data_IF_469656597639
#
_entry.id   IF_469656597639
#
_cell.length_a   1.000
_cell.length_b   1.000
_cell.length_c   1.000
_cell.angle_alpha   90.00
_cell.angle_beta   90.00
_cell.angle_gamma   90.00
#
_symmetry.space_group_name_H-M   'P 1'
#
loop_
_entity.id
_entity.type
_entity.pdbx_description
1 polymer ?
#
# COMPACT_ATOMS: atom_id res chain seq x y z
N UNK A 1 6.32 13.63 0.01
CA UNK A 1 5.85 13.42 0.72
C UNK A 1 5.16 14.92 1.57
N UNK A 2 3.43 13.96 1.37
CA UNK A 2 1.91 14.72 1.50
C UNK A 2 2.24 15.33 2.71
N UNK A 3 1.87 16.54 3.15
CA UNK A 3 1.60 17.04 4.21
C UNK A 3 -0.26 16.74 5.07
N UNK A 4 -0.07 15.21 4.48
CA UNK A 4 -1.36 14.37 4.57
C UNK A 4 -1.14 13.45 6.09
N UNK A 5 -1.86 13.35 6.80
CA UNK A 5 -1.71 12.54 7.57
C UNK A 5 -2.69 11.13 7.36
N UNK A 6 -1.55 9.98 7.24
CA UNK A 6 -2.17 8.43 6.66
C UNK A 6 -2.35 7.67 8.19
N UNK A 7 -3.53 7.16 8.33
CA UNK A 7 -4.07 6.02 8.63
C UNK A 7 -3.40 4.72 7.87
N UNK A 8 -2.46 3.83 8.48
CA UNK A 8 -2.36 2.62 7.84
C UNK A 8 -1.83 1.49 8.58
N UNK A 9 -2.08 0.33 7.69
CA UNK A 9 -1.57 -0.92 8.53
C UNK A 9 -0.76 -1.75 7.28
N UNK A 10 -0.02 -2.70 7.74
CA UNK A 10 0.98 -3.30 7.01
C UNK A 10 0.38 -4.84 7.21
N UNK A 11 0.50 -5.29 6.35
CA UNK A 11 0.71 -7.17 6.70
C UNK A 11 1.63 -8.23 5.25
N UNK A 12 1.35 -8.62 5.71
CA UNK A 12 2.69 -10.28 4.76
C UNK A 12 1.94 -12.08 5.22
N UNK A 13 1.44 -12.60 4.34
CA UNK A 13 2.10 -14.07 4.12
C UNK A 13 2.88 -14.33 2.90
N UNK A 14 3.24 -15.83 3.24
CA UNK A 14 3.87 -16.41 2.14
C UNK A 14 2.66 -16.77 1.40
N UNK A 15 1.92 -17.07 -0.08
CA UNK A 15 1.13 -17.77 -0.47
C UNK A 15 1.84 -18.91 -1.60
N UNK A 16 0.66 -19.39 -1.91
CA UNK A 16 0.75 -20.58 -3.11
C UNK A 16 0.20 -20.91 -4.25
N UNK A 17 -0.58 -19.77 -4.34
CA UNK A 17 -1.44 -19.36 -5.35
C UNK A 17 -1.86 -18.14 -5.74
N UNK A 18 -1.20 -16.99 -6.71
CA UNK A 18 0.33 -17.77 -7.21
C UNK A 18 1.14 -17.97 -5.84
N UNK A 19 2.40 -18.79 -6.52
CA UNK A 19 3.06 -18.59 -5.35
C UNK A 19 3.96 -17.42 -5.28
N UNK A 20 4.43 -17.07 -4.20
CA UNK A 20 5.06 -15.99 -3.86
C UNK A 20 5.08 -15.22 -2.19
N UNK A 21 5.79 -14.45 -2.35
CA UNK A 21 5.79 -13.65 -1.22
C UNK A 21 4.62 -12.07 -1.18
N UNK A 22 3.74 -12.25 -0.49
CA UNK A 22 2.28 -11.60 -0.41
C UNK A 22 2.86 -10.35 0.24
N UNK A 23 2.80 -9.01 0.08
CA UNK A 23 2.63 -7.77 0.72
C UNK A 23 1.56 -6.98 0.66
N UNK A 24 1.03 -6.30 2.10
CA UNK A 24 -0.39 -5.53 1.43
C UNK A 24 0.15 -3.89 2.57
N UNK A 25 -0.58 -3.32 1.51
CA UNK A 25 -0.68 -2.16 2.20
C UNK A 25 -1.89 -1.91 2.25
N UNK A 26 -2.83 -1.51 3.86
CA UNK A 26 -4.01 -1.18 3.88
C UNK A 26 -4.12 0.30 4.30
N UNK A 27 -4.83 1.84 3.65
CA UNK A 27 -4.49 2.90 4.26
C UNK A 27 -5.89 3.95 4.10
N UNK A 28 -6.12 4.28 4.40
CA UNK A 28 -7.17 5.51 4.33
C UNK A 28 -6.34 7.42 4.94
N UNK A 29 -6.46 8.23 3.89
CA UNK A 29 -6.38 9.45 4.29
C UNK A 29 -7.12 10.55 3.59
N UNK A 30 -7.45 11.64 5.01
CA UNK A 30 -6.89 11.79 5.64
C UNK A 30 -6.99 11.54 6.76
N UNK A 31 -6.51 10.92 7.82
CA UNK A 31 -7.03 10.35 9.11
C UNK A 31 -7.84 10.96 9.60
N UNK A 32 -7.89 12.11 9.63
CA UNK A 32 -9.64 13.36 9.98
C UNK A 32 -10.05 13.39 8.78
N UNK A 33 -11.32 13.56 8.64
CA UNK A 33 -12.03 13.08 8.16
C UNK A 33 -11.94 13.15 6.09
N UNK A 34 -11.63 11.09 6.25
CA UNK A 34 -11.19 10.48 5.45
C UNK A 34 -11.69 10.84 3.70
N UNK A 35 -11.06 11.01 3.08
CA UNK A 35 -11.34 11.22 1.65
C UNK A 35 -11.44 10.24 0.64
N UNK A 36 -10.19 9.08 1.30
CA UNK A 36 -9.79 7.97 0.16
C UNK A 36 -9.68 7.11 1.41
N UNK A 37 -9.72 5.49 0.81
CA UNK A 37 -9.29 4.77 1.32
C UNK A 37 -8.64 3.96 -0.14
N UNK A 38 -7.36 2.95 0.58
CA UNK A 38 -7.10 2.23 -0.87
C UNK A 38 -6.09 1.02 0.04
N UNK A 39 -6.46 -0.21 -0.68
CA UNK A 39 -5.09 -1.37 -0.71
C UNK A 39 -4.39 -1.32 -1.27
N UNK A 40 -3.24 -1.44 -1.35
CA UNK A 40 -2.09 -2.08 -2.59
C UNK A 40 -1.66 -3.61 -2.16
N UNK A 41 -1.99 -4.58 -3.27
CA UNK A 41 -1.32 -6.23 -2.74
C UNK A 41 -0.48 -6.10 -3.89
N UNK A 42 0.73 -6.90 -3.27
CA UNK A 42 1.79 -7.04 -4.36
C UNK A 42 2.50 -8.52 -3.88
N UNK A 43 2.38 -9.38 -4.87
CA UNK A 43 2.86 -10.58 -4.67
C UNK A 43 4.24 -10.52 -5.51
N UNK A 44 5.11 -10.86 -4.94
CA UNK A 44 6.85 -11.12 -5.41
C UNK A 44 6.95 -12.52 -5.10
N UNK A 45 7.79 -12.57 -6.60
CA UNK A 45 8.21 -13.69 -6.84
C UNK A 45 10.09 -13.86 -5.94
N UNK A 46 10.94 -14.66 -6.61
CA UNK A 46 11.84 -14.67 -5.93
C UNK A 46 13.02 -13.93 -6.09
N UNK A 47 13.01 -13.24 -7.09
CA UNK A 47 13.84 -12.03 -8.04
C UNK A 47 13.76 -10.59 -7.21
N UNK A 48 12.42 -10.12 -7.19
CA UNK A 48 12.00 -8.43 -7.40
C UNK A 48 11.58 -7.95 -6.44
N UNK A 49 11.45 -7.13 -5.40
CA UNK A 49 10.99 -7.03 -4.18
C UNK A 49 10.28 -5.57 -4.16
N UNK A 50 8.99 -5.63 -4.13
CA UNK A 50 8.28 -3.95 -4.39
C UNK A 50 7.60 -4.57 -3.12
N UNK A 51 7.91 -2.95 -2.28
CA UNK A 51 7.26 -3.08 -1.24
C UNK A 51 5.28 -2.94 -1.25
N UNK A 52 4.55 -3.08 -0.88
CA UNK A 52 3.46 -2.45 -1.04
C UNK A 52 2.80 -0.98 -0.66
N UNK A 53 3.72 -0.80 0.30
CA UNK A 53 3.46 0.31 0.93
C UNK A 53 3.87 1.46 0.24
N UNK A 54 5.17 1.53 -0.75
CA UNK A 54 5.57 2.35 -1.76
C UNK A 54 4.50 2.37 -3.19
N UNK A 55 4.09 1.49 -3.21
CA UNK A 55 3.01 1.11 -4.18
C UNK A 55 1.52 2.04 -3.68
N UNK A 56 1.12 2.19 -2.14
CA UNK A 56 0.39 2.77 -1.67
C UNK A 56 0.53 4.57 -1.62
N UNK A 57 1.68 5.04 -0.90
CA UNK A 57 2.56 5.59 -1.47
C UNK A 57 2.31 6.65 -2.49
N UNK A 58 2.87 6.44 -3.29
CA UNK A 58 2.52 7.07 -4.92
C UNK A 58 1.15 7.06 -5.35
N UNK A 59 0.21 5.86 -4.83
CA UNK A 59 -1.50 5.79 -5.43
C UNK A 59 -1.61 7.63 -4.41
N UNK A 60 -1.51 7.64 -3.24
CA UNK A 60 -1.85 8.62 -1.99
C UNK A 60 -1.69 10.07 -2.57
N UNK A 61 0.08 10.27 -3.17
CA UNK A 61 0.62 11.04 -3.34
C UNK A 61 0.11 11.73 -4.94
N UNK A 62 0.03 10.75 -5.98
CA UNK A 62 -1.16 11.26 -6.90
C UNK A 62 -2.43 11.97 -6.53
N UNK A 63 -3.07 11.07 -5.79
CA UNK A 63 -4.59 11.23 -5.37
C UNK A 63 -4.83 13.04 -4.97
N UNK A 64 -3.64 13.18 -4.03
CA UNK A 64 -3.43 14.45 -2.98
C UNK A 64 -2.74 15.53 -3.69
N UNK A 65 -1.98 15.02 -4.90
CA UNK A 65 -0.69 16.34 -5.65
C UNK A 65 -1.83 16.65 -6.81
N UNK A 66 -2.84 16.49 -7.16
CA UNK A 66 -4.24 16.32 -8.19
C UNK A 66 -5.37 16.57 -7.51
#
# INVERSE_FOLDING_TARGET
LLGVDVCAKTGSIDGTDPQGHYSWFAAFAPAKNPRIALVALVINQARWKIKSSQVGEQALEEFFER
#
